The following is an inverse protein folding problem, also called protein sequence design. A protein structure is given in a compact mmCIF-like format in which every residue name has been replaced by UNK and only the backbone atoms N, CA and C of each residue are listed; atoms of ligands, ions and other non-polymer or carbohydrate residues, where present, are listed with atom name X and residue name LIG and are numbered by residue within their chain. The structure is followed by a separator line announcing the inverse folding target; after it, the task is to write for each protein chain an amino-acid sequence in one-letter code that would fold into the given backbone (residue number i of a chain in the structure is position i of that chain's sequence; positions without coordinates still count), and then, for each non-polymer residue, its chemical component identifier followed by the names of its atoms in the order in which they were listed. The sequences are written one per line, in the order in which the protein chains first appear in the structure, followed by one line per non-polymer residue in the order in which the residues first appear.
data_IF_488369322728
#
_entry.id   IF_488369322728
#
_cell.length_a   1.000
_cell.length_b   1.000
_cell.length_c   1.000
_cell.angle_alpha   90.00
_cell.angle_beta   90.00
_cell.angle_gamma   90.00
#
_symmetry.space_group_name_H-M   'P 1'
#
loop_
_entity.id
_entity.type
_entity.pdbx_description
1 polymer ?
#
# COMPACT_ATOMS: atom_id res chain seq x y z
N UNK A 1 -29.17 31.79 -26.45
CA UNK A 1 -29.75 31.06 -27.33
C UNK A 1 -28.78 29.48 -27.63
N UNK A 2 -28.65 28.35 -26.66
CA UNK A 2 -29.42 27.55 -26.06
C UNK A 2 -28.24 27.09 -24.96
N UNK A 3 -27.62 27.26 -24.38
CA UNK A 3 -26.62 26.37 -23.54
C UNK A 3 -27.45 26.04 -22.12
N UNK A 4 -27.76 24.78 -22.97
CA UNK A 4 -27.90 23.69 -22.12
C UNK A 4 -27.72 22.40 -22.37
N UNK A 5 -26.37 22.35 -22.41
CA UNK A 5 -25.38 21.04 -21.92
C UNK A 5 -26.04 20.55 -21.03
N UNK A 6 -26.31 19.08 -21.28
CA UNK A 6 -27.66 18.44 -20.98
C UNK A 6 -26.37 17.53 -19.74
N UNK A 7 -26.91 17.82 -18.39
CA UNK A 7 -26.60 17.24 -17.29
C UNK A 7 -26.76 15.75 -17.67
N UNK A 8 -27.90 15.64 -17.89
CA UNK A 8 -27.92 13.98 -18.37
C UNK A 8 -27.41 13.68 -18.87
N UNK A 9 -26.68 13.86 -20.47
CA UNK A 9 -25.55 13.62 -20.99
C UNK A 9 -24.24 12.99 -20.16
N UNK A 10 -24.03 13.78 -19.25
CA UNK A 10 -22.74 13.67 -18.26
C UNK A 10 -22.87 12.38 -18.17
N UNK A 11 -23.91 11.97 -16.59
CA UNK A 11 -24.34 11.73 -16.14
C UNK A 11 -23.94 10.02 -16.97
N UNK A 12 -24.59 9.36 -18.39
CA UNK A 12 -24.49 7.99 -18.99
C UNK A 12 -23.13 7.86 -19.43
N UNK A 13 -22.41 8.85 -20.00
CA UNK A 13 -20.89 8.67 -20.55
C UNK A 13 -20.03 8.90 -19.58
N UNK A 14 -20.27 8.83 -18.30
CA UNK A 14 -18.89 9.03 -17.42
C UNK A 14 -18.51 7.96 -17.36
N UNK A 15 -18.42 6.48 -17.73
CA UNK A 15 -17.88 5.28 -18.00
C UNK A 15 -16.76 5.52 -19.20
N UNK A 16 -17.98 5.54 -19.94
CA UNK A 16 -16.46 5.89 -21.39
C UNK A 16 -15.87 7.33 -20.95
N UNK A 17 -15.88 8.02 -20.14
CA UNK A 17 -15.15 9.27 -20.27
C UNK A 17 -13.89 8.79 -19.22
N UNK A 18 -13.98 7.86 -18.41
CA UNK A 18 -13.25 7.99 -17.58
C UNK A 18 -12.29 6.96 -17.85
N UNK A 19 -12.81 5.65 -18.58
CA UNK A 19 -11.96 4.82 -19.50
C UNK A 19 -11.05 5.63 -20.76
N UNK A 20 -11.91 6.44 -21.40
CA UNK A 20 -10.74 7.19 -22.04
C UNK A 20 -9.78 8.06 -21.99
N UNK A 21 -10.36 8.74 -20.12
CA UNK A 21 -8.88 9.63 -19.61
C UNK A 21 -8.03 8.46 -19.03
N UNK A 22 -8.49 7.34 -18.70
CA UNK A 22 -7.21 6.05 -18.16
C UNK A 22 -6.62 6.10 -19.21
N UNK A 23 -6.98 5.28 -20.79
CA UNK A 23 -6.21 5.32 -21.74
C UNK A 23 -5.50 6.26 -22.28
N UNK A 24 -6.09 7.78 -22.31
CA UNK A 24 -4.88 8.74 -22.55
C UNK A 24 -3.93 9.25 -21.85
N UNK A 25 -4.32 9.28 -19.98
CA UNK A 25 -2.88 8.79 -19.32
C UNK A 25 -2.01 7.82 -19.16
N UNK A 26 -2.13 6.78 -19.53
CA UNK A 26 -1.38 5.48 -19.97
C UNK A 26 -0.54 5.68 -21.10
N UNK A 27 -1.29 6.58 -22.35
CA UNK A 27 -0.43 6.74 -23.45
C UNK A 27 0.51 7.66 -23.45
N UNK A 28 0.10 9.01 -22.88
CA UNK A 28 1.18 9.59 -22.51
C UNK A 28 2.68 9.38 -21.50
N UNK A 29 2.05 8.27 -20.06
CA UNK A 29 3.00 8.04 -19.41
C UNK A 29 4.15 7.05 -20.26
N UNK A 30 3.34 6.22 -20.96
CA UNK A 30 4.32 5.13 -21.74
C UNK A 30 5.25 5.84 -22.96
N UNK A 31 4.60 7.02 -23.22
CA UNK A 31 5.23 7.94 -24.27
C UNK A 31 6.55 8.54 -23.78
N UNK A 32 6.64 9.42 -22.42
CA UNK A 32 7.44 9.68 -21.54
C UNK A 32 8.45 8.66 -20.93
N UNK A 33 8.24 7.34 -20.55
CA UNK A 33 9.07 6.07 -19.88
C UNK A 33 9.89 5.46 -21.52
N UNK A 34 9.43 5.99 -22.36
CA UNK A 34 10.05 5.47 -23.86
C UNK A 34 11.59 5.91 -24.29
N UNK A 35 12.10 6.76 -23.75
CA UNK A 35 13.15 7.07 -24.04
C UNK A 35 13.86 7.27 -22.33
N UNK A 36 15.43 7.65 -21.96
CA UNK A 36 15.75 7.57 -20.83
C UNK A 36 16.03 9.16 -19.91
N UNK A 37 15.20 9.48 -21.15
CA UNK A 37 15.45 11.18 -20.21
C UNK A 37 14.12 11.84 -20.12
N UNK A 38 13.40 11.98 -19.28
CA UNK A 38 12.41 12.66 -18.82
C UNK A 38 12.51 14.14 -18.90
N UNK A 39 11.91 15.32 -19.33
CA UNK A 39 12.27 16.70 -19.89
C UNK A 39 11.19 17.10 -18.98
N UNK A 40 11.05 18.83 -18.78
CA UNK A 40 10.30 19.34 -18.37
C UNK A 40 8.90 19.67 -18.98
N UNK A 41 9.27 19.58 -20.73
CA UNK A 41 7.97 19.85 -21.41
C UNK A 41 7.19 18.87 -21.33
N UNK A 42 7.77 17.10 -21.10
CA UNK A 42 6.48 16.06 -20.73
C UNK A 42 6.17 16.25 -19.52
N UNK A 43 6.57 16.76 -18.41
CA UNK A 43 6.42 16.68 -16.91
C UNK A 43 4.95 17.65 -16.98
N UNK A 44 5.09 19.16 -17.56
CA UNK A 44 4.17 19.87 -18.18
C UNK A 44 2.91 19.60 -19.12
N UNK A 45 3.28 18.62 -20.03
CA UNK A 45 2.27 17.84 -20.27
C UNK A 45 1.45 16.81 -19.47
N UNK A 46 1.95 16.21 -18.91
CA UNK A 46 1.09 15.60 -17.45
C UNK A 46 0.41 16.47 -16.48
N UNK A 47 0.91 17.24 -16.13
CA UNK A 47 0.22 18.32 -15.73
C UNK A 47 -0.77 18.81 -16.00
N UNK A 48 -1.18 19.05 -17.25
CA UNK A 48 -1.78 19.44 -17.92
C UNK A 48 -2.75 18.87 -18.08
N UNK A 49 -2.88 17.60 -18.38
CA UNK A 49 -4.13 16.56 -18.71
C UNK A 49 -4.37 16.54 -17.16
N UNK A 50 -4.00 16.38 -15.80
CA UNK A 50 -4.77 16.22 -14.63
C UNK A 50 -5.38 17.56 -14.60
N UNK A 51 -4.77 18.58 -14.88
CA UNK A 51 -5.94 19.60 -14.92
C UNK A 51 -7.39 19.48 -15.50
N UNK A 52 -7.08 19.36 -16.71
CA UNK A 52 -8.06 19.01 -17.84
C UNK A 52 -9.02 18.05 -17.04
N UNK A 53 -8.24 17.21 -16.65
CA UNK A 53 -9.49 15.83 -15.74
C UNK A 53 -10.09 15.60 -14.88
N UNK A 54 -9.69 17.17 -13.88
CA UNK A 54 -9.58 17.28 -12.78
C UNK A 54 -11.28 17.25 -11.96
N UNK A 55 -12.15 17.21 -13.15
CA UNK A 55 -13.79 17.24 -12.82
C UNK A 55 -13.39 15.29 -12.24
N UNK A 56 -12.73 14.84 -12.66
CA UNK A 56 -13.10 13.01 -12.53
C UNK A 56 -12.24 12.78 -10.99
N UNK A 57 -11.57 13.84 -10.28
CA UNK A 57 -11.04 13.49 -8.68
C UNK A 57 -11.81 12.62 -8.11
N UNK A 58 -13.04 12.78 -7.65
CA UNK A 58 -14.06 12.53 -6.85
C UNK A 58 -14.45 11.03 -6.73
N UNK A 59 -13.35 10.54 -8.08
CA UNK A 59 -13.77 8.86 -8.61
C UNK A 59 -12.82 7.98 -8.66
N UNK A 60 -12.63 7.23 -7.92
CA UNK A 60 -11.47 6.23 -8.16
C UNK A 60 -11.39 5.95 -9.66
N UNK A 61 -9.70 5.69 -10.02
CA UNK A 61 -8.50 6.55 -9.07
C UNK A 61 -8.36 6.99 -9.45
N UNK A 62 -9.21 7.96 -10.15
CA UNK A 62 -8.49 9.31 -10.76
C UNK A 62 -7.96 10.16 -9.54
N UNK A 63 -8.84 10.32 -7.94
CA UNK A 63 -8.34 10.92 -6.87
C UNK A 63 -6.32 10.68 -7.16
N UNK A 64 -6.12 9.36 -6.91
CA UNK A 64 -4.95 8.84 -6.92
C UNK A 64 -3.78 9.51 -7.81
N UNK A 65 -4.24 9.11 -9.22
CA UNK A 65 -3.32 9.52 -10.16
C UNK A 65 -3.38 11.26 -10.16
N UNK A 66 -4.70 12.07 -9.68
CA UNK A 66 -3.97 13.29 -9.24
C UNK A 66 -3.33 13.56 -8.52
N UNK A 67 -3.16 13.40 -7.38
CA UNK A 67 -2.20 13.71 -6.16
C UNK A 67 -0.60 13.34 -6.85
N UNK A 68 -0.81 11.78 -7.46
CA UNK A 68 0.77 11.24 -7.37
C UNK A 68 1.04 12.30 -8.69
N UNK A 69 0.18 12.22 -9.95
CA UNK A 69 0.59 13.24 -10.93
C UNK A 69 0.95 15.05 -9.95
N UNK A 70 0.79 15.46 -9.41
CA UNK A 70 1.03 16.45 -8.61
C UNK A 70 1.85 16.27 -7.78
N UNK A 71 2.52 15.53 -7.29
CA UNK A 71 3.18 15.23 -6.66
C UNK A 71 4.73 14.73 -7.63
N UNK A 72 4.59 14.19 -8.39
CA UNK A 72 5.64 14.09 -9.77
C UNK A 72 5.73 15.07 -10.72
N UNK A 73 4.41 16.49 -10.74
CA UNK A 73 4.99 17.35 -11.27
C UNK A 73 6.20 18.63 -10.55
N UNK A 74 5.77 18.61 -8.99
CA UNK A 74 6.32 19.52 -8.38
C UNK A 74 7.87 19.58 -8.24
N UNK A 75 7.98 21.02 -9.06
CA UNK A 75 9.46 21.47 -9.24
C UNK A 75 10.82 21.07 -9.70
N UNK A 76 10.85 19.82 -9.48
CA UNK A 76 12.12 19.16 -9.75
C UNK A 76 11.45 17.95 -10.95
N UNK A 77 12.74 17.65 -11.97
CA UNK A 77 12.66 16.25 -12.67
C UNK A 77 12.85 15.28 -12.13
N UNK A 78 11.28 14.46 -11.87
CA UNK A 78 11.29 13.20 -11.05
C UNK A 78 12.10 11.90 -11.79
N UNK A 79 12.78 11.29 -10.96
CA UNK A 79 13.20 10.05 -11.05
C UNK A 79 12.32 9.55 -12.40
N UNK A 80 13.15 8.43 -13.26
CA UNK A 80 12.03 7.69 -14.24
C UNK A 80 11.30 6.87 -13.75
N UNK A 81 11.77 6.23 -12.22
CA UNK A 81 10.52 5.58 -11.61
C UNK A 81 9.43 5.93 -11.15
N UNK A 82 9.59 7.09 -10.72
CA UNK A 82 8.47 7.86 -10.36
C UNK A 82 6.95 7.79 -11.40
N UNK A 83 7.74 7.90 -12.55
CA UNK A 83 6.89 8.03 -13.77
C UNK A 83 6.51 6.39 -14.00
N UNK A 84 7.29 5.68 -14.23
CA UNK A 84 6.37 4.23 -14.26
C UNK A 84 6.42 3.81 -13.37
N UNK A 85 6.03 4.53 -11.93
CA UNK A 85 5.32 3.82 -11.10
C UNK A 85 3.60 4.41 -11.25
N UNK A 86 3.65 5.54 -12.06
CA UNK A 86 2.39 6.02 -12.53
C UNK A 86 1.73 5.17 -13.40
N UNK A 87 2.56 4.63 -14.46
CA UNK A 87 2.45 3.88 -15.09
C UNK A 87 2.01 2.58 -15.26
N UNK A 88 3.05 2.07 -14.07
CA UNK A 88 2.48 0.61 -13.98
C UNK A 88 1.09 0.68 -13.43
N UNK A 89 0.70 1.70 -12.59
CA UNK A 89 -0.41 1.92 -11.55
C UNK A 89 -1.73 1.93 -12.81
N UNK A 90 -1.87 2.79 -13.79
CA UNK A 90 -2.50 3.21 -14.90
C UNK A 90 -3.13 1.56 -15.50
N UNK A 91 -1.84 0.47 -15.89
CA UNK A 91 -1.83 -0.84 -16.22
C UNK A 91 -2.64 -1.57 -15.59
N UNK A 92 -2.68 -1.69 -14.36
CA UNK A 92 -3.54 -2.14 -13.29
C UNK A 92 -4.78 -2.11 -13.50
N UNK A 93 -4.98 -0.77 -13.37
CA UNK A 93 -6.35 -0.50 -13.78
C UNK A 93 -7.01 -0.52 -14.78
N UNK A 94 -6.38 -0.53 -16.05
CA UNK A 94 -6.86 -0.98 -17.38
C UNK A 94 -7.62 -2.55 -17.42
N UNK A 95 -6.90 -3.56 -16.74
CA UNK A 95 -7.19 -5.21 -17.13
C UNK A 95 -8.95 -4.99 -16.05
N UNK A 96 -8.94 -4.36 -15.39
CA UNK A 96 -9.93 -4.71 -14.16
C UNK A 96 -11.20 -3.73 -13.88
N UNK A 97 -11.27 -3.06 -14.87
CA UNK A 97 -12.68 -1.55 -14.92
C UNK A 97 -14.12 -2.02 -14.36
N UNK A 98 -13.83 -3.13 -13.84
CA UNK A 98 -15.23 -3.61 -13.47
C UNK A 98 -15.01 -4.57 -11.97
N UNK A 99 -13.53 -5.22 -11.72
CA UNK A 99 -13.64 -5.88 -10.53
C UNK A 99 -12.36 -4.50 -9.61
N UNK A 100 -11.73 -3.98 -9.83
CA UNK A 100 -11.23 -2.95 -8.80
C UNK A 100 -12.13 -2.20 -8.03
N UNK A 101 -13.38 -1.86 -8.39
CA UNK A 101 -14.41 -1.13 -7.72
C UNK A 101 -14.79 -2.79 -6.79
N UNK A 102 -14.55 -3.97 -6.67
CA UNK A 102 -15.22 -5.02 -6.24
C UNK A 102 -13.90 -5.63 -5.19
N UNK A 103 -12.67 -5.57 -5.63
CA UNK A 103 -11.26 -5.09 -5.16
C UNK A 103 -11.42 -4.85 -3.84
N UNK A 104 -11.62 -3.61 -3.93
CA UNK A 104 -11.20 -2.32 -3.38
C UNK A 104 -12.66 -2.38 -2.11
N UNK A 105 -13.84 -3.08 -2.12
CA UNK A 105 -14.84 -3.03 -1.83
C UNK A 105 -14.58 -3.99 -0.81
N UNK A 106 -14.12 -5.09 -1.14
CA UNK A 106 -13.45 -6.58 -0.40
C UNK A 106 -12.60 -6.52 0.47
N UNK A 107 -11.51 -5.41 0.21
CA UNK A 107 -10.49 -5.37 1.05
C UNK A 107 -11.20 -3.86 2.41
N UNK A 108 -11.82 -2.99 2.05
CA UNK A 108 -12.47 -2.20 2.74
C UNK A 108 -13.37 -3.10 3.32
N UNK A 109 -14.15 -4.25 3.17
CA UNK A 109 -14.89 -5.19 3.90
C UNK A 109 -13.95 -5.79 4.73
N UNK A 110 -13.00 -6.54 4.36
CA UNK A 110 -11.73 -7.07 4.93
C UNK A 110 -11.16 -6.05 6.37
N UNK A 111 -10.86 -4.80 6.13
CA UNK A 111 -11.07 -3.53 7.10
C UNK A 111 -12.30 -3.66 7.93
N UNK A 112 -13.06 -3.84 7.62
CA UNK A 112 -14.34 -3.59 8.47
C UNK A 112 -14.18 -4.82 8.99
N UNK A 113 -13.74 -5.95 8.89
CA UNK A 113 -14.06 -7.43 9.65
C UNK A 113 -13.05 -7.03 10.64
N UNK A 114 -12.12 -6.27 10.09
CA UNK A 114 -10.77 -6.31 11.19
C UNK A 114 -11.17 -5.34 12.34
N UNK A 115 -12.00 -3.98 12.34
CA UNK A 115 -12.75 -3.20 12.98
C UNK A 115 -13.71 -4.06 13.70
N UNK A 116 -14.48 -5.08 13.19
CA UNK A 116 -15.41 -5.68 14.32
C UNK A 116 -14.89 -6.76 15.34
N UNK A 117 -14.15 -7.31 14.65
CA UNK A 117 -13.61 -8.96 15.35
C UNK A 117 -12.70 -7.72 16.30
N UNK A 118 -11.66 -6.33 16.78
CA UNK A 118 -11.24 -6.03 17.85
C UNK A 118 -12.14 -4.72 18.57
N UNK A 119 -13.18 -4.98 18.13
CA UNK A 119 -14.06 -4.15 18.87
C UNK A 119 -14.33 -3.77 20.06
N UNK A 120 -14.69 -5.33 20.88
CA UNK A 120 -14.77 -5.62 22.49
C UNK A 120 -13.03 -5.78 22.83
N UNK A 121 -12.15 -5.81 22.33
CA UNK A 121 -10.93 -6.30 21.87
C UNK A 121 -10.76 -7.60 22.76
N UNK A 122 -11.58 -8.62 22.47
CA UNK A 122 -11.06 -9.91 23.04
C UNK A 122 -11.98 -10.89 21.30
N UNK A 123 -10.65 -11.45 20.88
CA UNK A 123 -10.62 -12.11 19.43
C UNK A 123 -11.04 -13.21 19.77
N UNK A 124 -12.14 -14.04 19.51
CA UNK A 124 -12.20 -15.53 19.83
C UNK A 124 -12.26 -16.50 18.93
N UNK A 125 -12.75 -17.66 19.06
CA UNK A 125 -12.20 -18.78 18.33
C UNK A 125 -13.72 -18.38 16.87
N UNK A 126 -14.69 -18.19 16.93
CA UNK A 126 -16.19 -18.29 16.48
C UNK A 126 -15.19 -16.98 15.19
N UNK A 127 -15.00 -16.05 15.70
CA UNK A 127 -14.65 -14.81 14.75
C UNK A 127 -13.47 -15.45 14.23
N UNK A 128 -12.77 -16.06 14.51
CA UNK A 128 -11.18 -16.91 13.99
C UNK A 128 -11.58 -17.75 12.40
N UNK A 129 -12.98 -17.96 12.62
CA UNK A 129 -13.49 -19.43 11.85
C UNK A 129 -13.77 -18.67 10.67
N UNK A 130 -14.80 -17.65 11.38
CA UNK A 130 -15.37 -16.73 10.58
C UNK A 130 -14.45 -15.96 9.52
N UNK A 131 -13.64 -15.43 10.35
CA UNK A 131 -12.55 -14.90 9.16
C UNK A 131 -12.04 -15.64 8.40
N UNK A 132 -11.97 -16.92 8.78
CA UNK A 132 -10.54 -17.98 7.68
C UNK A 132 -12.06 -18.35 6.97
N UNK A 133 -13.25 -18.98 7.07
CA UNK A 133 -14.58 -18.95 5.78
C UNK A 133 -14.13 -18.01 4.93
N UNK A 134 -14.38 -16.55 5.29
CA UNK A 134 -14.55 -15.14 4.24
C UNK A 134 -13.56 -15.34 3.51
N UNK A 135 -12.32 -15.53 4.37
CA UNK A 135 -11.22 -15.33 3.23
C UNK A 135 -10.91 -16.22 2.51
N UNK A 136 -11.63 -17.59 2.88
CA UNK A 136 -11.42 -18.56 1.58
C UNK A 136 -12.68 -18.69 0.41
N UNK A 137 -13.48 -17.88 0.85
CA UNK A 137 -14.48 -17.39 0.09
C UNK A 137 -14.14 -16.36 -0.47
N UNK A 138 -13.64 -15.48 -0.70
CA UNK A 138 -12.31 -14.59 -1.37
C UNK A 138 -11.49 -14.48 -2.19
N UNK A 139 -10.89 -15.84 -2.75
CA UNK A 139 -9.58 -15.85 -2.86
C UNK A 139 -9.21 -15.31 -4.26
N UNK A 140 -10.00 -14.71 -5.13
CA UNK A 140 -9.62 -13.56 -6.46
C UNK A 140 -8.80 -12.01 -5.23
N UNK A 141 -8.81 -12.03 -4.42
CA UNK A 141 -7.76 -11.21 -3.51
C UNK A 141 -6.37 -11.61 -2.99
N UNK A 142 -6.30 -13.53 -4.13
CA UNK A 142 -4.91 -13.86 -3.32
C UNK A 142 -3.71 -12.44 -4.69
N UNK A 143 -2.84 -13.13 -3.85
CA UNK A 143 -1.88 -11.50 -4.61
C UNK A 143 -1.66 -10.47 -3.64
N UNK A 144 -3.04 -9.71 -2.99
CA UNK A 144 -3.32 -8.50 -2.44
C UNK A 144 -2.68 -8.48 -0.86
N UNK A 145 -2.23 -7.41 -0.90
CA UNK A 145 -1.94 -7.45 0.62
C UNK A 145 -2.97 -6.87 1.23
N UNK A 146 -3.32 -7.15 2.57
CA UNK A 146 -2.84 -8.05 3.47
C UNK A 146 -3.42 -9.23 3.13
N UNK A 147 -4.53 -8.85 2.52
CA UNK A 147 -5.49 -10.60 2.56
C UNK A 147 -4.27 -12.25 2.33
N UNK A 148 -3.41 -11.74 1.51
CA UNK A 148 -2.29 -13.03 1.41
C UNK A 148 -1.89 -13.52 2.74
N UNK A 149 -1.65 -12.15 3.24
CA UNK A 149 -0.97 -12.78 4.38
C UNK A 149 -1.54 -13.20 5.69
N UNK A 150 -2.95 -12.24 5.83
CA UNK A 150 -4.08 -12.63 6.90
C UNK A 150 -4.57 -14.02 6.44
N UNK A 151 -4.54 -14.17 5.17
CA UNK A 151 -4.86 -15.84 4.77
C UNK A 151 -3.97 -16.81 5.44
N UNK A 152 -2.73 -16.76 5.12
CA UNK A 152 -1.20 -17.45 5.54
C UNK A 152 -1.41 -17.58 7.14
N UNK A 153 -1.70 -16.77 7.72
CA UNK A 153 -1.81 -16.61 9.20
C UNK A 153 -2.71 -17.23 9.74
N UNK A 154 -4.38 -16.96 9.48
CA UNK A 154 -4.80 -17.22 9.75
C UNK A 154 -5.10 -18.98 9.40
N UNK A 155 -5.16 -19.39 8.00
CA UNK A 155 -4.50 -21.06 7.88
C UNK A 155 -3.97 -21.52 8.55
N UNK A 156 -2.99 -21.09 8.96
CA UNK A 156 -1.57 -21.43 9.80
C UNK A 156 -2.35 -22.13 11.55
N UNK A 157 -3.34 -21.07 11.87
CA UNK A 157 -3.53 -21.16 12.83
C UNK A 157 -5.34 -22.11 13.31
N UNK A 158 -6.14 -22.00 12.41
CA UNK A 158 -6.97 -23.06 11.62
C UNK A 158 -6.77 -24.77 11.48
N UNK A 159 -5.65 -24.96 10.77
CA UNK A 159 -5.18 -26.30 10.77
C UNK A 159 -5.05 -27.50 11.68
N UNK A 160 -4.86 -27.31 13.02
CA UNK A 160 -4.53 -28.56 13.73
C UNK A 160 -5.85 -28.18 14.52
N UNK A 161 -6.97 -27.38 14.36
CA UNK A 161 -8.20 -27.18 14.72
C UNK A 161 -7.96 -26.76 16.62
N UNK A 162 -6.30 -26.19 17.00
CA UNK A 162 -6.56 -25.79 18.36
C UNK A 162 -6.17 -24.45 18.39
N UNK A 163 -6.65 -23.55 18.54
CA UNK A 163 -6.22 -22.26 18.26
C UNK A 163 -6.03 -22.12 20.13
N UNK A 164 -4.48 -21.51 19.90
CA UNK A 164 -3.61 -21.57 21.34
C UNK A 164 -3.59 -19.84 21.29
N UNK A 165 -3.64 -19.08 22.78
CA UNK A 165 -3.49 -18.08 23.54
C UNK A 165 -2.74 -17.10 22.54
N UNK A 166 -1.66 -18.00 22.77
CA UNK A 166 -0.72 -17.39 21.87
C UNK A 166 -0.89 -16.98 20.03
N UNK A 167 -1.25 -17.58 19.47
CA UNK A 167 -1.82 -17.75 18.00
C UNK A 167 -2.80 -17.05 17.95
N UNK A 168 -3.54 -16.67 19.08
CA UNK A 168 -4.35 -15.41 19.15
C UNK A 168 -4.05 -14.32 19.26
N UNK A 169 -3.29 -13.81 20.28
CA UNK A 169 -2.34 -12.73 20.52
C UNK A 169 -1.48 -12.41 18.98
N UNK A 170 -0.68 -13.36 18.46
CA UNK A 170 -0.30 -12.87 17.15
C UNK A 170 -1.83 -12.70 16.45
N UNK A 171 -2.52 -13.05 16.02
CA UNK A 171 -3.50 -12.51 14.98
C UNK A 171 -3.94 -11.22 15.80
N UNK A 172 -4.56 -10.97 16.41
CA UNK A 172 -4.99 -9.56 17.06
C UNK A 172 -3.57 -8.84 17.05
N UNK A 173 -2.12 -8.78 17.14
CA UNK A 173 -1.48 -7.91 16.67
C UNK A 173 -1.06 -7.89 15.27
N UNK A 174 -1.53 -8.54 14.58
CA UNK A 174 -1.26 -8.71 13.29
C UNK A 174 -2.75 -7.52 12.45
N UNK A 175 -4.04 -7.69 13.29
CA UNK A 175 -5.12 -7.26 12.37
C UNK A 175 -4.65 -5.86 13.20
N UNK A 176 -4.47 -5.40 14.16
CA UNK A 176 -4.18 -4.33 14.94
C UNK A 176 -3.72 -2.87 14.03
N UNK A 177 -2.45 -3.20 13.33
CA UNK A 177 -1.59 -3.18 12.72
C UNK A 177 -2.86 -1.90 11.42
N UNK A 178 -4.16 -2.76 10.98
CA UNK A 178 -4.59 -2.36 10.20
C UNK A 178 -6.08 -1.43 10.66
N UNK A 179 -6.20 -1.08 12.08
CA UNK A 179 -7.18 -0.41 12.42
C UNK A 179 -6.97 0.50 13.48
N UNK A 180 -7.65 2.25 12.89
CA UNK A 180 -7.43 2.55 13.99
C UNK A 180 -8.65 2.79 15.13
N UNK A 181 -8.41 2.38 16.30
CA UNK A 181 -9.73 2.02 17.63
C UNK A 181 -10.01 3.13 18.08
N UNK A 182 -11.57 3.91 18.14
CA UNK A 182 -12.01 4.73 18.45
C UNK A 182 -12.27 5.06 20.28
N UNK A 183 -11.89 3.39 20.37
CA UNK A 183 -12.11 3.75 21.95
C UNK A 183 -10.67 3.19 22.62
N UNK A 184 -10.33 4.46 23.48
CA UNK A 184 -8.99 4.13 24.02
C UNK A 184 -8.88 3.22 25.09
N UNK A 185 -10.06 3.01 25.75
CA UNK A 185 -9.68 1.98 26.88
C UNK A 185 -9.09 0.62 25.96
N UNK A 186 -10.18 0.07 25.33
CA UNK A 186 -9.91 -0.93 24.12
C UNK A 186 -8.62 -0.65 23.57
N UNK A 187 -8.32 -0.09 22.89
CA UNK A 187 -6.92 0.31 22.09
C UNK A 187 -5.80 -0.11 23.01
N UNK A 188 -5.65 0.33 24.55
CA UNK A 188 -4.57 0.65 25.53
C UNK A 188 -4.42 -0.84 26.29
N UNK A 189 -6.28 -1.52 26.16
CA UNK A 189 -5.74 -3.06 26.42
C UNK A 189 -5.32 -3.80 25.50
N UNK A 190 -5.48 -3.67 24.44
CA UNK A 190 -4.64 -4.45 23.14
C UNK A 190 -3.27 -4.26 22.56
N UNK A 191 -2.87 -2.81 23.40
CA UNK A 191 -1.89 -2.30 23.36
C UNK A 191 -1.00 -3.40 24.25
N UNK A 192 -1.27 -3.65 25.41
CA UNK A 192 -0.84 -4.55 26.86
C UNK A 192 -0.88 -6.16 26.25
N UNK A 193 -2.12 -6.08 25.69
CA UNK A 193 -2.09 -7.90 25.72
C UNK A 193 -1.18 -8.31 24.35
N UNK A 194 -0.54 -7.25 23.96
CA UNK A 194 0.00 -7.24 22.32
C UNK A 194 1.62 -6.79 22.33
N UNK A 195 1.89 -6.15 23.27
CA UNK A 195 3.54 -5.72 23.78
C UNK A 195 4.30 -6.71 23.27
N UNK A 196 4.66 -7.85 24.01
CA UNK A 196 5.33 -8.90 23.89
C UNK A 196 5.48 -9.72 22.33
N UNK A 197 4.68 -9.49 21.68
CA UNK A 197 4.13 -10.14 20.30
C UNK A 197 5.20 -9.41 19.22
N UNK A 198 6.32 -10.43 18.89
CA UNK A 198 7.13 -9.65 17.76
C UNK A 198 6.70 -10.96 16.27
N UNK A 199 5.72 -9.84 15.67
CA UNK A 199 5.36 -10.33 14.62
C UNK A 199 6.19 -10.57 13.39
N UNK A 200 7.05 -11.85 13.42
CA UNK A 200 8.09 -11.88 11.91
C UNK A 200 7.65 -12.08 11.28
N UNK A 201 7.25 -11.48 10.32
CA UNK A 201 6.98 -11.69 8.68
C UNK A 201 6.15 -10.39 8.31
N UNK A 202 5.96 -9.19 9.13
CA UNK A 202 5.59 -8.14 8.07
C UNK A 202 5.58 -6.59 8.31
N UNK A 203 5.99 -6.38 9.52
CA UNK A 203 6.73 -5.27 10.23
C UNK A 203 7.08 -5.57 11.60
N UNK A 204 8.06 -6.07 11.86
CA UNK A 204 8.47 -6.49 12.72
C UNK A 204 7.98 -5.45 13.87
N UNK A 205 7.70 -5.53 15.14
CA UNK A 205 7.34 -4.54 15.80
C UNK A 205 8.82 -4.93 17.05
N UNK A 206 9.69 -3.83 16.78
CA UNK A 206 10.85 -3.87 17.26
C UNK A 206 11.68 -5.29 16.43
N UNK A 207 11.89 -5.08 15.28
CA UNK A 207 12.43 -5.58 14.51
C UNK A 207 14.07 -5.33 15.27
N UNK A 208 15.13 -6.27 15.30
CA UNK A 208 16.70 -6.04 15.59
C UNK A 208 17.25 -5.85 14.27
N UNK A 209 17.14 -4.46 13.94
CA UNK A 209 17.88 -3.83 12.77
C UNK A 209 19.36 -3.82 13.28
N UNK A 210 19.87 -4.89 12.37
CA UNK A 210 21.00 -4.54 11.93
C UNK A 210 21.55 -3.68 10.83
N UNK A 211 22.21 -2.48 11.11
CA UNK A 211 22.58 -1.50 9.98
C UNK A 211 23.74 -1.85 9.17
N UNK A 212 25.17 -2.72 9.97
CA UNK A 212 26.43 -2.84 9.72
C UNK A 212 26.29 -3.67 8.39
N UNK A 213 26.73 -3.09 7.31
CA UNK A 213 26.90 -4.04 6.21
C UNK A 213 25.59 -4.22 5.17
N UNK A 214 24.41 -3.64 6.04
CA UNK A 214 23.30 -4.22 5.24
C UNK A 214 22.92 -3.13 3.98
N UNK A 215 21.56 -3.81 3.42
CA UNK A 215 21.11 -3.11 2.39
C UNK A 215 19.55 -2.81 2.57
N UNK A 216 19.53 -1.07 2.99
CA UNK A 216 17.98 -0.70 2.98
C UNK A 216 17.37 0.22 1.76
N UNK A 217 16.59 -0.33 1.27
CA UNK A 217 16.15 0.55 0.67
C UNK A 217 14.18 1.31 0.92
N UNK A 218 14.82 2.59 0.85
CA UNK A 218 13.06 3.31 1.38
C UNK A 218 12.08 3.53 0.23
N UNK A 219 10.80 2.93 0.69
CA UNK A 219 9.19 3.57 -0.32
C UNK A 219 8.26 4.20 0.31
N UNK A 220 7.47 5.41 0.09
CA UNK A 220 6.32 5.87 0.28
C UNK A 220 7.27 7.13 0.61
N UNK A 221 6.49 7.70 1.09
CA UNK A 221 6.56 9.31 2.08
C UNK A 221 6.97 9.10 2.78
N UNK A 222 7.88 9.87 3.73
CA UNK A 222 8.25 9.52 5.06
C UNK A 222 7.47 10.79 5.73
N UNK A 223 6.99 10.56 7.16
CA UNK A 223 6.31 11.18 7.80
C UNK A 223 7.18 11.83 9.34
N UNK A 224 8.24 11.58 9.46
CA UNK A 224 9.24 11.69 10.63
C UNK A 224 10.47 12.61 10.02
N UNK A 225 10.46 12.22 8.96
CA UNK A 225 11.94 13.20 8.35
C UNK A 225 11.74 12.94 6.88
N UNK A 226 12.91 13.58 5.87
CA UNK A 226 13.34 13.39 4.95
C UNK A 226 13.87 11.75 4.20
N UNK A 227 13.28 11.67 3.06
CA UNK A 227 14.51 10.91 2.46
C UNK A 227 16.29 10.83 2.63
N UNK A 228 16.38 12.28 2.30
CA UNK A 228 17.57 12.31 3.02
C UNK A 228 18.41 12.22 4.04
N UNK A 229 17.78 12.55 5.00
CA UNK A 229 18.19 12.07 6.47
C UNK A 229 17.95 10.74 7.04
N UNK A 230 16.93 10.38 6.45
CA UNK A 230 16.74 8.69 7.13
C UNK A 230 18.01 8.01 6.22
N UNK A 231 18.47 8.66 4.81
CA UNK A 231 19.55 7.84 4.11
C UNK A 231 20.77 7.97 4.79
N UNK A 232 21.17 9.32 5.10
CA UNK A 232 22.07 9.25 6.22
C UNK A 232 22.27 8.85 7.61
N UNK A 233 21.06 8.48 8.24
CA UNK A 233 21.31 8.02 9.64
C UNK A 233 21.36 6.49 8.97
N UNK A 234 21.17 5.92 8.13
CA UNK A 234 21.18 4.25 7.87
C UNK A 234 23.02 4.24 7.53
N UNK A 235 23.38 5.08 6.89
CA UNK A 235 24.74 5.01 6.67
C UNK A 235 25.41 5.83 7.76
N UNK A 236 25.30 6.38 8.70
CA UNK A 236 26.42 6.61 9.49
C UNK A 236 26.09 5.68 10.09
N UNK A 237 25.41 4.44 10.66
CA UNK A 237 25.09 3.59 11.27
C UNK A 237 26.30 2.01 10.35
N UNK A 238 26.42 2.22 9.41
CA UNK A 238 27.41 1.37 8.65
C UNK A 238 26.55 0.88 7.47
N UNK A 239 24.91 1.18 7.13
CA UNK A 239 24.47 0.63 6.34
C UNK A 239 24.48 1.45 5.10
N UNK A 240 24.05 0.46 3.64
CA UNK A 240 24.21 0.98 2.65
C UNK A 240 22.60 1.05 1.66
N UNK A 241 22.37 2.11 1.74
CA UNK A 241 20.88 3.33 1.14
C UNK A 241 21.26 2.59 -0.22
N UNK A 242 20.04 2.50 -1.19
CA UNK A 242 19.84 1.87 -2.07
C UNK A 242 18.59 2.47 -2.77
N UNK A 243 18.74 3.01 -3.84
CA UNK A 243 17.24 3.45 -4.32
C UNK A 243 16.30 2.14 -4.73
N UNK A 244 16.73 1.09 -5.76
CA UNK A 244 16.31 -0.03 -5.55
C UNK A 244 16.24 -1.15 -5.06
N UNK A 245 15.06 -2.08 -5.31
CA UNK A 245 15.38 -3.49 -4.71
C UNK A 245 15.42 -3.90 -6.05
N UNK A 246 16.41 -4.70 -5.02
CA UNK A 246 17.09 -6.04 -5.52
C UNK A 246 17.28 -7.30 -4.60
N UNK A 247 17.56 -8.27 -5.11
CA UNK A 247 17.99 -9.29 -4.70
C UNK A 247 18.57 -9.71 -3.24
N UNK A 248 19.67 -8.28 -3.34
CA UNK A 248 20.52 -7.95 -2.07
C UNK A 248 20.15 -6.99 -0.97
N UNK A 249 18.89 -6.78 -1.40
CA UNK A 249 18.08 -5.79 -0.83
C UNK A 249 18.11 -6.82 0.76
N UNK A 250 18.14 -5.97 1.91
CA UNK A 250 18.10 -6.41 3.19
C UNK A 250 16.97 -6.42 3.90
N UNK A 251 16.28 -4.68 3.50
CA UNK A 251 15.34 -4.03 4.28
C UNK A 251 14.53 -3.32 3.02
N UNK A 252 13.48 -3.46 3.35
CA UNK A 252 12.48 -2.28 2.23
C UNK A 252 11.90 -1.73 3.75
N UNK A 253 11.97 -0.21 3.91
CA UNK A 253 11.57 0.76 4.34
C UNK A 253 10.63 1.61 3.93
N UNK A 254 9.01 1.35 4.55
CA UNK A 254 7.89 1.62 4.24
C UNK A 254 7.84 3.29 4.62
N UNK A 255 7.60 4.43 3.92
CA UNK A 255 7.10 5.35 4.52
C UNK A 255 5.40 5.74 4.74
N UNK A 256 5.28 6.31 5.66
CA UNK A 256 3.61 6.48 6.34
C UNK A 256 3.21 7.81 5.17
N UNK A 257 2.34 6.85 4.26
CA UNK A 257 1.30 7.65 3.52
C UNK A 257 0.13 8.17 4.54
N UNK A 258 0.26 8.98 5.18
CA UNK A 258 -0.90 9.71 5.97
C UNK A 258 -2.01 9.46 5.63
N UNK A 259 -3.18 8.50 6.03
CA UNK A 259 -4.49 8.45 6.32
C UNK A 259 -5.34 8.51 4.63
N UNK A 260 -5.40 8.03 3.91
CA UNK A 260 -5.94 7.32 2.50
C UNK A 260 -5.65 6.72 1.46
N UNK A 261 -4.21 5.96 1.33
CA UNK A 261 -3.85 4.97 0.20
C UNK A 261 -3.82 3.78 0.69
N UNK A 262 -4.25 3.30 2.36
CA UNK A 262 -4.50 2.18 2.59
C UNK A 262 -5.98 1.55 1.92
N UNK A 263 -7.03 2.36 1.68
CA UNK A 263 -8.30 1.73 0.99
C UNK A 263 -8.13 1.84 0.06
N UNK A 264 -7.03 1.54 -0.96
CA UNK A 264 -7.01 1.49 -1.88
C UNK A 264 -5.83 0.27 -2.89
N UNK A 265 -5.93 -0.58 -2.15
CA UNK A 265 -5.16 -2.21 -2.75
C UNK A 265 -3.77 -1.99 -3.78
N UNK A 266 -3.11 -0.98 -3.57
CA UNK A 266 -1.38 -0.22 -4.48
C UNK A 266 -0.71 0.22 -3.01
N UNK A 267 0.55 -1.41 -2.75
CA UNK A 267 1.63 -0.61 -2.02
C UNK A 267 2.50 -0.40 -2.80
N UNK A 268 2.18 0.33 -4.16
CA UNK A 268 3.60 -0.14 -4.96
C UNK A 268 4.38 -0.28 -5.66
N UNK A 269 4.84 -0.47 -6.60
CA UNK A 269 6.02 -1.64 -7.15
C UNK A 269 6.89 -1.88 -6.60
N UNK A 270 7.68 -1.30 -5.99
CA UNK A 270 8.81 -1.95 -4.68
C UNK A 270 7.89 -2.77 -3.54
N UNK A 271 6.76 -2.51 -2.93
CA UNK A 271 6.29 -3.57 -2.18
C UNK A 271 5.84 -5.12 -2.88
N UNK A 272 5.52 -4.68 -3.71
CA UNK A 272 5.29 -5.98 -4.72
C UNK A 272 6.60 -6.33 -4.92
N UNK A 273 7.49 -6.29 -5.65
CA UNK A 273 8.68 -6.86 -6.00
C UNK A 273 9.56 -7.47 -4.67
N UNK A 274 9.08 -6.61 -3.65
CA UNK A 274 9.54 -7.03 -2.06
C UNK A 274 9.20 -8.67 -1.74
N UNK A 275 7.65 -8.25 -2.00
CA UNK A 275 6.81 -9.75 -2.04
C UNK A 275 7.24 -10.74 -2.55
N UNK A 276 7.21 -10.46 -3.97
CA UNK A 276 7.92 -11.86 -5.53
C UNK A 276 9.26 -12.15 -4.82
N UNK A 277 10.48 -11.17 -4.46
CA UNK A 277 11.21 -11.64 -3.61
C UNK A 277 11.35 -12.98 -2.40
N UNK A 278 10.24 -12.87 -1.77
CA UNK A 278 9.88 -13.86 -0.94
C UNK A 278 9.64 -14.58 -0.96
N UNK A 279 8.67 -14.96 -1.95
CA UNK A 279 7.79 -15.87 -2.79
C UNK A 279 9.12 -16.64 -3.28
N UNK A 280 10.40 -16.16 -3.88
CA UNK A 280 11.10 -16.38 -4.79
C UNK A 280 12.65 -17.06 -3.65
N UNK A 281 12.20 -16.98 -2.00
CA UNK A 281 13.21 -17.83 -1.27
C UNK A 281 14.43 -16.58 -0.75
N UNK A 282 13.84 -15.35 -1.03
CA UNK A 282 14.75 -14.02 -0.70
C UNK A 282 14.39 -13.58 0.71
N UNK A 283 14.91 -13.67 1.51
CA UNK A 283 14.84 -12.33 2.77
C UNK A 283 14.78 -10.96 2.94
N UNK A 284 13.97 -10.67 2.86
CA UNK A 284 13.43 -9.06 2.61
C UNK A 284 12.61 -9.26 3.52
N UNK A 285 13.20 -8.10 4.42
CA UNK A 285 12.09 -7.48 6.08
C UNK A 285 11.94 -6.01 5.95
N UNK A 286 10.22 -6.19 5.69
CA UNK A 286 9.25 -4.70 5.69
C UNK A 286 9.98 -4.52 6.97
N UNK A 287 9.62 -3.45 6.71
CA UNK A 287 9.89 -2.27 8.13
C UNK A 287 9.31 -1.17 8.09
N UNK A 288 8.94 -0.55 9.07
CA UNK A 288 7.76 1.22 8.98
C UNK A 288 9.27 1.77 9.07
N UNK A 289 8.69 3.17 8.64
CA UNK A 289 9.91 3.96 8.78
C UNK A 289 9.80 4.75 10.95
N UNK A 290 9.04 4.11 11.53
CA UNK A 290 9.10 4.70 12.56
C UNK A 290 10.24 3.79 13.92
N UNK A 291 9.98 2.07 13.29
CA UNK A 291 11.18 1.62 13.69
C UNK A 291 12.77 1.92 13.54
N UNK A 292 13.23 2.50 12.02
CA UNK A 292 14.05 2.65 11.67
C UNK A 292 14.28 3.99 12.36
N UNK A 293 13.78 5.00 12.66
CA UNK A 293 13.74 5.78 13.11
C UNK A 293 14.17 5.89 14.98
N UNK A 294 13.31 4.93 15.33
CA UNK A 294 13.94 4.45 16.78
C UNK A 294 15.08 3.39 16.94
N UNK A 295 15.65 3.11 15.65
CA UNK A 295 17.03 1.94 16.11
C UNK A 295 18.08 2.75 15.24
N UNK A 296 17.71 4.27 14.85
CA UNK A 296 19.20 4.94 14.39
C UNK A 296 19.50 5.80 15.78
#
# INVERSE_FOLDING_TARGET
MTNFENVNQQIVTVKSRADKALNSLKGILLGIISDDRIDAKEMKELGLWAKDHYDLIERNPFREFMLLIENTVSNEIPAKEAVEDLYWLCQKYEHDSIYYNGITSDLQLLQGIFHGILADGVLNDDEIFRLHAWLSENEHLNSYYPYDEIRSLVLSIVVDKKIEEEERTILTAFVKQFVELRNNEIAEKIERDTSDVNISGICAVDPEITFEGKTFCITGILSRGTRNELQEAIQNKGGISVNNISKKTDYLIIGDMNNACWSYSCYGRKVEKALDLRKSGHTIVLVHEFDIFDAV
#
